data_IF_138430755555
#
_entry.id   IF_138430755555
#
_cell.length_a   1.000
_cell.length_b   1.000
_cell.length_c   1.000
_cell.angle_alpha   90.00
_cell.angle_beta   90.00
_cell.angle_gamma   90.00
#
_symmetry.space_group_name_H-M   'P 1'
#
loop_
_entity.id
_entity.type
_entity.pdbx_description
1 polymer ?
#
# COMPACT_ATOMS: atom_id res chain seq x y z
N UNK A 1 9.09 -3.51 -23.30
CA UNK A 1 7.95 -3.22 -22.07
C UNK A 1 6.58 -4.06 -22.80
N UNK A 2 6.26 -5.05 -21.96
CA UNK A 2 5.00 -6.00 -22.56
C UNK A 2 3.74 -5.47 -21.97
N UNK A 3 3.08 -5.52 -22.43
CA UNK A 3 1.83 -5.33 -22.50
C UNK A 3 1.41 -4.99 -20.81
N UNK A 4 1.51 -6.26 -20.41
CA UNK A 4 0.87 -6.50 -19.13
C UNK A 4 1.96 -5.49 -17.58
N UNK A 5 3.04 -5.31 -18.15
CA UNK A 5 4.03 -4.53 -18.01
C UNK A 5 3.71 -3.31 -17.77
N UNK A 6 2.65 -2.52 -19.19
CA UNK A 6 2.70 -0.99 -19.06
C UNK A 6 1.23 -0.99 -18.61
N UNK A 7 -0.05 -2.28 -18.27
CA UNK A 7 -1.14 -2.33 -17.67
C UNK A 7 -0.51 -1.93 -16.28
N UNK A 8 0.42 -2.85 -15.45
CA UNK A 8 0.61 -2.83 -14.01
C UNK A 8 1.33 -1.33 -13.44
N UNK A 9 1.95 -0.83 -14.43
CA UNK A 9 2.44 0.31 -13.76
C UNK A 9 1.84 1.67 -14.38
N UNK A 10 0.26 1.89 -14.95
CA UNK A 10 -0.10 2.28 -15.05
C UNK A 10 -1.59 2.08 -13.51
N UNK A 11 -1.70 1.57 -13.59
CA UNK A 11 -2.58 0.54 -12.20
C UNK A 11 -2.04 0.59 -11.19
N UNK A 12 -0.35 0.43 -11.23
CA UNK A 12 -0.01 0.80 -10.12
C UNK A 12 -0.06 2.23 -9.78
N UNK A 13 0.33 3.17 -10.60
CA UNK A 13 0.28 4.50 -9.85
C UNK A 13 -1.14 5.19 -9.58
N UNK A 14 -2.04 4.37 -10.56
CA UNK A 14 -3.43 5.10 -10.19
C UNK A 14 -3.91 4.89 -8.95
N UNK A 15 -2.94 3.15 -7.88
CA UNK A 15 -3.40 3.47 -6.85
C UNK A 15 -2.44 3.57 -6.06
N UNK A 16 -1.41 3.61 -6.75
CA UNK A 16 -0.48 4.18 -5.07
C UNK A 16 -1.15 6.33 -4.78
N UNK A 17 -1.60 6.73 -5.86
CA UNK A 17 -2.06 7.97 -6.09
C UNK A 17 -3.45 7.80 -4.79
N UNK A 18 -4.31 7.12 -5.09
CA UNK A 18 -5.37 6.66 -4.49
C UNK A 18 -5.12 6.74 -3.11
N UNK A 19 -4.30 5.93 -3.16
CA UNK A 19 -3.52 5.72 -1.45
C UNK A 19 -2.77 6.60 -0.67
N UNK A 20 -2.51 7.65 -1.55
CA UNK A 20 -1.87 9.06 -1.13
C UNK A 20 -2.71 9.94 -0.70
N UNK A 21 -4.41 9.91 -1.34
CA UNK A 21 -5.06 10.74 -1.27
C UNK A 21 -5.65 10.40 -0.13
N UNK A 22 -5.76 9.68 0.51
CA UNK A 22 -6.76 9.20 1.52
C UNK A 22 -5.62 8.83 2.70
N UNK A 23 -4.63 9.07 2.60
CA UNK A 23 -3.15 8.76 3.70
C UNK A 23 -3.42 10.22 4.49
N UNK A 24 -3.89 11.25 4.22
CA UNK A 24 -3.74 12.92 4.80
C UNK A 24 -4.62 12.72 6.27
N UNK A 25 -5.41 11.68 6.32
CA UNK A 25 -6.05 11.59 8.14
C UNK A 25 -4.92 10.54 8.77
N UNK A 26 -4.20 10.07 8.68
CA UNK A 26 -3.25 9.50 9.14
C UNK A 26 -1.81 10.17 9.41
N UNK A 27 -1.88 11.38 8.73
CA UNK A 27 -0.49 12.52 8.47
C UNK A 27 0.91 11.28 8.87
N UNK A 28 1.13 10.71 7.86
CA UNK A 28 2.31 9.38 7.52
C UNK A 28 3.51 9.79 7.64
N UNK A 29 4.02 11.19 7.16
CA UNK A 29 4.92 11.98 7.32
C UNK A 29 4.51 13.51 8.32
N UNK A 30 5.43 13.68 9.36
CA UNK A 30 5.04 14.19 9.89
C UNK A 30 6.63 15.26 10.05
N UNK A 31 7.14 16.70 9.70
CA UNK A 31 8.55 17.17 9.62
C UNK A 31 8.94 17.26 11.02
N UNK A 32 8.29 17.42 12.24
CA UNK A 32 8.82 17.66 13.41
C UNK A 32 9.54 16.23 14.09
N UNK A 33 10.91 16.00 13.60
CA UNK A 33 11.20 14.37 14.19
C UNK A 33 11.33 14.58 15.24
N UNK A 34 11.69 15.58 16.16
CA UNK A 34 12.30 15.74 17.80
C UNK A 34 11.59 14.93 18.66
N UNK A 35 10.01 14.01 18.47
CA UNK A 35 9.55 13.31 19.24
C UNK A 35 9.94 11.56 18.51
N UNK A 36 9.33 10.67 19.61
CA UNK A 36 10.50 9.48 18.89
C UNK A 36 9.33 9.09 18.48
N UNK A 37 7.71 9.31 19.37
CA UNK A 37 6.88 8.87 18.60
C UNK A 37 6.32 8.91 16.99
N UNK A 38 6.97 10.07 16.79
CA UNK A 38 6.68 10.86 15.22
C UNK A 38 8.19 10.47 14.68
N UNK A 39 9.26 9.84 14.90
CA UNK A 39 10.37 9.25 14.29
C UNK A 39 10.31 7.96 13.64
N UNK A 40 9.48 7.04 15.38
CA UNK A 40 9.07 5.85 14.87
C UNK A 40 7.96 5.48 13.54
N UNK A 41 7.18 6.50 13.50
CA UNK A 41 5.94 6.53 12.59
C UNK A 41 6.42 7.14 11.32
N UNK A 42 7.61 7.74 11.18
CA UNK A 42 8.14 8.92 9.87
C UNK A 42 9.03 7.28 9.16
N UNK A 43 9.87 6.65 9.97
CA UNK A 43 10.28 5.98 9.57
C UNK A 43 9.71 4.27 9.14
N UNK A 44 8.93 4.12 9.72
CA UNK A 44 7.71 3.00 9.49
C UNK A 44 6.84 3.45 8.18
N UNK A 45 6.21 4.15 7.91
CA UNK A 45 5.67 5.06 6.69
C UNK A 45 6.72 4.96 5.70
N UNK A 46 8.04 5.44 6.20
CA UNK A 46 8.66 5.56 4.98
C UNK A 46 9.12 4.16 4.11
N UNK A 47 9.56 3.11 5.42
CA UNK A 47 9.73 1.68 4.80
C UNK A 47 8.42 0.97 3.93
N UNK A 48 7.30 1.51 4.52
CA UNK A 48 6.10 0.37 4.08
C UNK A 48 5.34 0.95 3.07
N UNK A 49 5.57 2.50 3.03
CA UNK A 49 4.61 3.32 2.24
C UNK A 49 5.83 4.20 1.13
N UNK A 50 7.12 3.57 0.68
CA UNK A 50 8.05 3.84 -0.07
C UNK A 50 8.94 2.52 -0.55
N UNK A 51 9.93 2.54 -0.15
CA UNK A 51 10.90 1.26 -0.09
C UNK A 51 10.11 0.12 -0.45
N UNK A 52 9.23 -0.02 0.25
CA UNK A 52 8.47 -1.74 0.17
C UNK A 52 7.32 -1.98 -1.64
N UNK A 53 6.72 -0.77 -1.89
CA UNK A 53 6.15 -0.20 -2.94
C UNK A 53 7.00 -0.44 -4.20
N UNK A 54 8.10 0.15 -4.22
CA UNK A 54 9.38 0.70 -4.94
C UNK A 54 10.24 -0.91 -5.25
N UNK A 55 10.33 -1.97 -3.82
CA UNK A 55 10.88 -3.55 -4.39
C UNK A 55 9.95 -4.13 -4.92
N UNK A 56 8.47 -3.92 -4.88
CA UNK A 56 7.60 -5.16 -5.20
C UNK A 56 7.02 -4.16 -6.76
N UNK A 57 7.25 -3.17 -6.84
CA UNK A 57 7.36 -2.85 -8.24
C UNK A 57 8.54 -3.67 -9.05
N UNK A 58 10.01 -3.32 -8.74
CA UNK A 58 10.99 -4.18 -9.77
C UNK A 58 10.53 -5.40 -9.77
N UNK A 59 10.12 -6.42 -8.88
CA UNK A 59 9.72 -7.11 -8.66
C UNK A 59 8.39 -8.01 -9.84
N UNK A 60 7.70 -7.08 -9.40
CA UNK A 60 6.46 -7.33 -10.28
C UNK A 60 6.80 -7.33 -11.68
N UNK A 61 7.80 -6.10 -11.98
CA UNK A 61 7.90 -5.48 -13.29
C UNK A 61 9.05 -6.89 -14.01
N UNK A 62 9.93 -7.66 -13.01
CA UNK A 62 10.47 -8.39 -13.55
C UNK A 62 9.45 -9.98 -13.72
N UNK A 63 8.91 -10.06 -12.82
CA UNK A 63 8.20 -11.84 -13.36
C UNK A 63 7.31 -11.11 -14.49
N UNK A 64 6.64 -10.20 -15.10
CA UNK A 64 5.76 -9.79 -16.06
C UNK A 64 6.15 -9.68 -17.23
N UNK A 65 8.13 -9.75 -17.53
CA UNK A 65 8.72 -9.09 -18.49
C UNK A 65 8.23 -10.60 -19.61
N UNK A 66 8.25 -12.34 -19.12
CA UNK A 66 8.28 -13.02 -19.53
C UNK A 66 6.50 -13.70 -20.30
N UNK A 67 5.69 -12.91 -19.78
CA UNK A 67 4.13 -12.80 -20.03
C UNK A 67 3.66 -12.60 -21.37
N UNK A 68 3.99 -12.27 -22.41
CA UNK A 68 3.44 -11.67 -23.75
C UNK A 68 3.18 -12.59 -24.37
N UNK A 69 2.20 -12.84 -24.78
CA UNK A 69 2.32 -13.60 -26.10
C UNK A 69 2.53 -13.32 -27.59
N UNK A 70 3.14 -14.10 -28.01
CA UNK A 70 3.63 -14.07 -29.55
C UNK A 70 2.94 -13.46 -30.09
N UNK A 71 2.68 -12.67 -30.94
CA UNK A 71 2.24 -12.08 -32.12
C UNK A 71 1.91 -10.50 -32.02
N UNK A 72 0.47 -10.19 -33.15
CA UNK A 72 0.18 -9.04 -32.82
C UNK A 72 -1.15 -8.33 -31.85
N UNK A 73 -1.41 -7.20 -31.47
CA UNK A 73 -2.46 -7.06 -30.33
C UNK A 73 -3.89 -7.67 -31.30
N UNK A 74 -4.12 -7.76 -32.37
CA UNK A 74 -4.86 -7.37 -33.48
C UNK A 74 -5.26 -9.00 -33.68
N UNK A 75 -4.35 -9.98 -33.26
CA UNK A 75 -4.73 -11.56 -33.09
C UNK A 75 -5.05 -11.80 -32.25
N UNK A 76 -5.46 -11.33 -31.06
CA UNK A 76 -5.59 -11.44 -29.51
C UNK A 76 -7.58 -12.16 -29.04
N UNK A 77 -7.48 -13.28 -28.84
CA UNK A 77 -8.73 -13.52 -28.89
C UNK A 77 -9.13 -12.86 -27.24
N UNK A 78 -10.26 -12.66 -26.92
CA UNK A 78 -11.11 -12.48 -25.85
C UNK A 78 -10.30 -13.34 -24.30
N UNK A 79 -9.93 -14.63 -24.36
CA UNK A 79 -9.32 -15.15 -23.46
C UNK A 79 -7.55 -14.74 -23.32
N UNK A 80 -7.30 -14.28 -24.37
CA UNK A 80 -5.67 -13.91 -24.35
C UNK A 80 -6.01 -12.42 -23.10
N UNK A 81 -6.43 -11.80 -24.04
CA UNK A 81 -6.92 -10.16 -23.51
C UNK A 81 -7.40 -10.29 -21.80
N UNK A 82 -8.18 -10.47 -21.98
CA UNK A 82 -8.10 -10.75 -20.25
C UNK A 82 -7.26 -11.54 -19.41
N UNK A 83 -6.65 -12.41 -19.86
CA UNK A 83 -5.66 -12.98 -19.06
C UNK A 83 -4.86 -11.74 -18.92
N UNK A 84 -4.32 -11.23 -20.20
CA UNK A 84 -3.04 -9.93 -19.67
C UNK A 84 -3.76 -8.85 -19.30
N UNK A 85 -4.48 -8.37 -19.23
CA UNK A 85 -5.62 -7.54 -18.09
C UNK A 85 -5.20 -7.94 -16.54
N UNK A 86 -5.67 -9.20 -16.25
CA UNK A 86 -5.66 -9.61 -14.99
C UNK A 86 -4.12 -9.74 -14.42
N UNK A 87 -2.83 -9.83 -15.61
CA UNK A 87 -1.75 -10.28 -15.51
C UNK A 87 -1.12 -8.81 -15.05
N UNK A 88 -1.75 -7.98 -15.54
CA UNK A 88 -1.24 -6.48 -15.47
C UNK A 88 -1.69 -6.02 -14.13
N UNK A 89 -3.23 -5.91 -13.67
CA UNK A 89 -4.15 -5.09 -12.61
C UNK A 89 -3.73 -5.95 -11.43
N UNK A 90 -3.96 -7.46 -11.38
CA UNK A 90 -4.32 -7.97 -10.19
C UNK A 90 -2.98 -7.99 -9.18
N UNK A 91 -1.71 -7.95 -9.72
CA UNK A 91 -0.49 -7.23 -9.03
C UNK A 91 -0.52 -5.97 -8.46
N UNK A 92 -1.21 -5.16 -9.17
CA UNK A 92 -1.35 -3.51 -8.72
C UNK A 92 -1.92 -3.34 -7.14
N UNK A 93 -3.09 -4.89 -7.28
CA UNK A 93 -3.62 -4.36 -5.88
C UNK A 93 -2.44 -4.67 -4.56
N UNK A 94 -1.09 -5.09 -4.49
CA UNK A 94 -0.60 -5.30 -3.46
C UNK A 94 -0.07 -3.68 -3.43
N UNK A 95 -0.67 -2.58 -3.74
CA UNK A 95 -0.76 -1.06 -2.93
C UNK A 95 -1.56 -0.96 -2.02
N UNK A 96 -2.66 -1.51 -2.27
CA UNK A 96 -3.67 -1.51 -1.07
C UNK A 96 -3.34 -2.80 0.38
N UNK A 97 -2.25 -3.49 -0.22
CA UNK A 97 -1.60 -4.12 1.01
C UNK A 97 -1.02 -3.81 1.71
N UNK A 98 0.33 -2.60 1.14
CA UNK A 98 0.98 -1.95 1.93
C UNK A 98 0.18 -0.92 2.78
N UNK A 99 -0.65 -0.29 2.12
CA UNK A 99 -1.33 1.01 2.89
C UNK A 99 -2.11 0.21 3.94
N UNK A 100 -2.78 -1.26 4.03
CA UNK A 100 -3.02 -2.13 5.10
C UNK A 100 -2.21 -2.74 6.25
N UNK A 101 -0.81 -2.78 5.45
CA UNK A 101 0.06 -2.97 6.40
C UNK A 101 0.67 -2.06 7.74
N UNK A 102 0.44 -0.71 7.01
CA UNK A 102 0.26 0.38 7.57
C UNK A 102 -0.15 0.74 8.84
N UNK A 103 -1.85 0.75 8.19
CA UNK A 103 -2.74 0.94 9.34
C UNK A 103 -2.75 -0.09 10.16
N UNK A 104 -2.89 -1.69 9.98
CA UNK A 104 -3.18 -2.74 11.09
C UNK A 104 -1.81 -2.50 11.98
N UNK A 105 -0.58 -1.97 11.51
CA UNK A 105 0.14 -1.38 12.47
C UNK A 105 0.28 -0.57 13.99
N UNK A 106 -0.49 0.75 13.12
CA UNK A 106 -0.82 1.85 13.43
C UNK A 106 -2.09 1.24 14.73
N UNK A 107 -2.84 0.26 14.30
CA UNK A 107 -4.07 -0.27 15.24
C UNK A 107 -3.21 -1.30 16.73
N UNK A 108 -2.38 -2.04 15.99
CA UNK A 108 -1.85 -3.01 17.10
C UNK A 108 -1.01 -1.66 17.76
N UNK A 109 0.02 -1.29 17.60
CA UNK A 109 0.55 -0.38 18.48
C UNK A 109 0.46 1.18 18.42
N UNK A 110 -0.89 1.81 18.64
CA UNK A 110 -1.17 2.87 18.78
C UNK A 110 -0.33 3.81 19.81
N UNK A 111 0.00 3.99 20.79
CA UNK A 111 0.81 4.49 21.43
C UNK A 111 2.31 4.27 21.04
N UNK A 112 2.53 3.77 19.98
CA UNK A 112 4.08 3.96 19.59
C UNK A 112 4.01 5.04 18.60
N UNK A 113 2.88 4.97 17.99
CA UNK A 113 2.83 6.05 16.63
C UNK A 113 2.20 7.39 17.05
N UNK A 114 1.22 7.73 17.89
CA UNK A 114 0.51 8.84 18.38
C UNK A 114 -0.09 8.70 19.48
N UNK A 115 0.27 10.40 20.19
CA UNK A 115 -0.38 10.39 21.58
C UNK A 115 -1.72 10.36 21.83
N UNK A 116 -2.01 9.95 23.39
CA UNK A 116 -3.53 10.10 23.46
C UNK A 116 -3.57 11.49 24.23
N UNK A 117 -4.76 11.39 23.57
CA UNK A 117 -5.33 13.35 23.84
C UNK A 117 -5.11 13.85 25.24
N UNK A 118 -4.64 13.02 26.55
CA UNK A 118 -4.21 13.44 27.54
C UNK A 118 -3.21 13.68 27.90
N UNK A 119 -2.18 13.09 27.24
CA UNK A 119 -0.54 13.14 27.36
C UNK A 119 -0.16 14.17 26.18
N UNK A 120 -0.90 14.48 25.49
CA UNK A 120 -0.24 15.04 23.87
C UNK A 120 0.43 16.39 24.58
N UNK A 121 1.47 16.74 23.67
CA UNK A 121 2.29 17.66 23.80
C UNK A 121 1.69 19.37 23.37
N UNK A 122 2.05 20.23 24.44
CA UNK A 122 1.17 21.57 23.64
C UNK A 122 1.86 22.00 22.12
N UNK A 123 2.92 21.60 21.84
CA UNK A 123 3.49 21.83 20.25
C UNK A 123 2.67 20.98 19.29
N UNK A 124 2.16 19.88 19.50
CA UNK A 124 1.53 18.90 18.46
C UNK A 124 0.16 19.28 18.92
N UNK A 125 -0.87 19.52 19.72
CA UNK A 125 -1.90 19.99 20.17
C UNK A 125 -2.35 20.57 18.71
N UNK A 126 -3.81 20.41 17.94
CA UNK A 126 -4.14 21.14 16.60
C UNK A 126 -3.22 20.83 15.33
N UNK A 127 -1.95 19.82 15.87
CA UNK A 127 -1.40 19.26 14.64
C UNK A 127 -1.87 18.13 14.46
N UNK A 128 -1.29 17.11 15.48
CA UNK A 128 -1.51 16.06 15.46
C UNK A 128 -2.51 15.33 15.68
N UNK A 129 -3.35 14.00 14.86
CA UNK A 129 -4.69 13.33 15.55
C UNK A 129 -4.09 12.88 16.68
N UNK A 130 -4.73 12.30 17.36
CA UNK A 130 -4.66 11.76 18.41
C UNK A 130 -5.32 10.42 18.00
N UNK A 131 -5.14 9.25 19.15
CA UNK A 131 -5.65 8.09 19.49
C UNK A 131 -6.99 7.74 19.05
N UNK A 132 -7.76 8.79 19.94
CA UNK A 132 -9.15 8.70 20.03
C UNK A 132 -9.44 9.66 18.68
N UNK A 133 -9.32 10.61 18.40
CA UNK A 133 -9.53 11.23 17.13
C UNK A 133 -10.10 9.89 16.09
N UNK A 134 -8.92 8.90 16.20
CA UNK A 134 -8.33 8.16 15.10
C UNK A 134 -9.11 6.66 15.22
N UNK A 135 -9.64 6.88 16.38
CA UNK A 135 -10.69 5.85 16.99
C UNK A 135 -9.90 4.54 17.40
N UNK A 136 -8.70 4.23 17.28
CA UNK A 136 -7.63 3.22 17.08
C UNK A 136 -7.79 2.05 18.42
N UNK A 137 -8.70 2.76 19.52
CA UNK A 137 -9.05 1.67 20.57
C UNK A 137 -10.23 0.64 20.50
N UNK A 138 -9.99 0.19 19.14
CA UNK A 138 -11.45 -1.07 18.59
C UNK A 138 -11.31 -2.17 18.61
N UNK A 139 -11.97 -3.20 19.30
CA UNK A 139 -11.56 -4.71 19.59
C UNK A 139 -11.00 -5.18 18.46
N UNK A 140 -10.60 -4.95 17.10
CA UNK A 140 -10.77 -5.79 15.49
C UNK A 140 -9.23 -5.53 14.97
N UNK A 141 -8.52 -5.19 15.61
CA UNK A 141 -7.17 -4.89 15.75
C UNK A 141 -6.37 -5.36 14.17
N UNK A 142 -6.84 -6.77 14.05
CA UNK A 142 -6.31 -7.69 13.12
C UNK A 142 -6.69 -7.70 11.95
N UNK A 143 -7.58 -6.84 11.76
CA UNK A 143 -8.67 -6.82 10.35
C UNK A 143 -8.12 -6.33 9.08
N UNK A 144 -7.58 -4.84 9.39
CA UNK A 144 -6.22 -4.72 8.60
C UNK A 144 -5.20 -5.51 7.74
N UNK A 145 -4.43 -6.47 8.70
CA UNK A 145 -3.20 -7.25 8.40
C UNK A 145 -3.89 -8.72 7.85
N UNK A 146 -5.46 -8.84 8.27
CA UNK A 146 -6.03 -10.17 7.42
C UNK A 146 -6.49 -9.36 6.22
N UNK A 147 -7.04 -8.37 5.53
CA UNK A 147 -7.00 -7.63 4.27
C UNK A 147 -5.73 -7.80 3.88
N UNK A 148 -4.49 -6.68 4.41
CA UNK A 148 -3.03 -6.70 3.57
C UNK A 148 -3.14 -8.47 3.07
N UNK A 149 -2.89 -9.40 3.73
CA UNK A 149 -2.48 -10.60 3.43
C UNK A 149 -3.77 -11.08 1.81
N UNK A 150 -4.27 -10.73 2.34
CA UNK A 150 -5.63 -10.79 1.06
C UNK A 150 -5.10 -10.30 -0.55
N UNK A 151 -4.53 -8.88 -0.03
CA UNK A 151 -4.23 -8.34 -1.25
C UNK A 151 -2.97 -8.70 -1.76
N UNK A 152 -1.80 -8.86 -0.68
CA UNK A 152 -0.85 -9.94 -1.33
C UNK A 152 -0.80 -11.46 -1.99
N UNK A 153 -1.91 -12.14 -1.84
CA UNK A 153 -2.37 -13.13 -1.97
C UNK A 153 -2.81 -12.94 -3.65
N UNK A 154 -3.64 -11.97 -3.81
CA UNK A 154 -4.11 -11.41 -4.85
C UNK A 154 -3.42 -11.15 -5.87
N UNK A 155 -2.21 -10.35 -5.56
CA UNK A 155 -1.51 -10.04 -6.59
C UNK A 155 -0.77 -10.94 -6.94
N UNK A 156 -0.32 -12.00 -5.94
CA UNK A 156 1.02 -13.20 -6.25
C UNK A 156 0.15 -14.05 -7.09
N UNK A 157 -1.22 -14.32 -7.33
CA UNK A 157 -2.08 -14.82 -8.44
C UNK A 157 -1.94 -14.21 -9.74
N UNK A 158 -1.89 -13.03 -9.69
CA UNK A 158 -1.77 -12.04 -11.26
C UNK A 158 -0.39 -12.72 -11.25
N UNK A 159 0.65 -12.39 -10.91
CA UNK A 159 1.94 -12.67 -11.01
C UNK A 159 1.89 -14.05 -11.40
N UNK A 160 1.16 -15.28 -11.20
CA UNK A 160 1.88 -16.54 -11.64
C UNK A 160 0.49 -16.55 -13.09
N UNK A 161 -0.13 -15.53 -12.90
CA UNK A 161 -1.16 -15.88 -14.47
C UNK A 161 -0.61 -15.28 -15.56
N UNK A 162 0.56 -14.32 -15.56
CA UNK A 162 1.15 -13.55 -16.35
C UNK A 162 2.33 -14.54 -16.70
#
# INVERSE_FOLDING_TARGET
MTVSQQIFIVFFAIFWGAVFSVSGRWRMFQPILRFRHILYRWLFSFFVMNVAPIVFLVLAFYCLKNGSPDGSPSQWGLWTTVRLLLAGVLPAFAIFGFYRIWMGMVELMPRVFYESKTQQSNDLKDIEPTIEELHLNHPHKWWNLGLAACYFAIAFLGLKIG
#
